data_IF_708494965971
#
_entry.id   IF_708494965971
#
_cell.length_a   1.000
_cell.length_b   1.000
_cell.length_c   1.000
_cell.angle_alpha   90.00
_cell.angle_beta   90.00
_cell.angle_gamma   90.00
#
_symmetry.space_group_name_H-M   'P 1'
#
loop_
_entity.id
_entity.type
_entity.pdbx_description
1 polymer ?
#
# COMPACT_ATOMS: atom_id res chain seq x y z
N UNK A 1 60.18 36.05 -62.26
CA UNK A 1 59.13 35.15 -62.20
C UNK A 1 58.96 34.32 -61.05
N UNK A 2 58.05 35.36 -59.51
CA UNK A 2 58.12 34.49 -58.17
C UNK A 2 57.01 34.05 -58.68
N UNK A 3 56.73 32.76 -58.05
CA UNK A 3 55.94 31.72 -57.83
C UNK A 3 55.21 31.78 -56.46
N UNK A 4 54.17 32.36 -55.74
CA UNK A 4 53.40 32.43 -54.61
C UNK A 4 52.67 31.21 -54.72
N UNK A 5 53.45 30.03 -53.35
CA UNK A 5 52.85 29.14 -53.05
C UNK A 5 51.66 29.26 -51.69
N UNK A 6 49.87 29.17 -52.09
CA UNK A 6 49.27 29.60 -51.36
C UNK A 6 49.31 28.43 -50.33
N UNK A 7 49.08 28.30 -48.76
CA UNK A 7 48.81 26.97 -48.35
C UNK A 7 47.61 27.79 -47.47
N UNK A 8 46.57 26.63 -48.20
CA UNK A 8 45.18 26.37 -47.30
C UNK A 8 45.61 25.95 -46.00
N UNK A 9 45.58 26.39 -44.84
CA UNK A 9 45.01 25.81 -43.67
C UNK A 9 43.40 25.63 -43.53
N UNK A 10 43.42 24.29 -43.64
CA UNK A 10 41.82 23.82 -43.30
C UNK A 10 41.86 23.55 -41.83
N UNK A 11 41.06 23.96 -40.60
CA UNK A 11 40.88 24.10 -39.42
C UNK A 11 39.39 23.42 -39.64
N UNK A 12 39.93 22.08 -39.46
CA UNK A 12 38.59 21.03 -38.37
C UNK A 12 38.54 21.13 -37.71
N UNK A 13 37.03 22.12 -37.37
CA UNK A 13 36.18 22.48 -36.20
C UNK A 13 35.63 20.85 -35.48
N UNK A 14 36.42 20.43 -34.20
CA UNK A 14 35.88 19.36 -33.81
C UNK A 14 34.54 19.73 -32.92
N UNK A 15 32.85 19.71 -33.41
CA UNK A 15 32.58 20.03 -32.38
C UNK A 15 32.17 19.17 -31.25
N UNK A 16 32.71 18.99 -30.71
CA UNK A 16 32.33 18.14 -28.99
C UNK A 16 31.10 18.14 -28.74
N UNK A 17 29.66 17.04 -29.33
CA UNK A 17 28.63 17.61 -28.59
C UNK A 17 28.86 16.75 -27.16
N UNK A 18 28.94 17.78 -25.93
CA UNK A 18 28.46 17.11 -25.06
C UNK A 18 27.20 16.93 -24.73
N UNK A 19 27.10 15.88 -24.80
CA UNK A 19 25.28 15.45 -24.56
C UNK A 19 25.66 15.28 -23.10
N UNK A 20 25.09 16.54 -22.65
CA UNK A 20 24.43 16.85 -21.15
C UNK A 20 23.47 15.43 -20.52
N UNK A 21 24.55 14.93 -20.24
CA UNK A 21 22.88 14.01 -19.91
C UNK A 21 22.39 14.48 -18.40
N UNK A 22 21.53 15.03 -19.45
CA UNK A 22 20.33 15.78 -18.13
C UNK A 22 20.05 14.36 -17.34
N UNK A 23 20.18 14.59 -15.75
CA UNK A 23 20.38 13.16 -14.64
C UNK A 23 18.68 13.45 -14.66
N UNK A 24 18.13 12.14 -15.35
CA UNK A 24 16.83 11.42 -15.11
C UNK A 24 16.22 11.29 -13.92
N UNK A 25 15.36 12.19 -13.69
CA UNK A 25 14.89 11.86 -12.06
C UNK A 25 13.39 11.26 -12.16
N UNK A 26 13.08 10.34 -11.73
CA UNK A 26 11.62 9.36 -11.02
C UNK A 26 11.10 9.83 -10.05
N UNK A 27 9.83 10.45 -10.48
CA UNK A 27 9.07 10.77 -9.55
C UNK A 27 7.81 10.25 -8.83
N UNK A 28 8.56 9.58 -7.95
CA UNK A 28 7.28 8.63 -7.41
C UNK A 28 6.37 9.19 -5.98
N UNK A 29 5.05 8.70 -6.43
CA UNK A 29 3.91 8.68 -6.05
C UNK A 29 4.01 8.06 -4.15
N UNK A 30 4.07 7.80 -3.48
CA UNK A 30 4.28 6.43 -2.40
C UNK A 30 3.65 6.30 -1.33
N UNK A 31 3.74 5.11 -0.50
CA UNK A 31 3.12 4.81 1.35
C UNK A 31 5.03 5.82 1.58
N UNK A 32 4.71 6.24 2.85
CA UNK A 32 5.54 6.62 3.51
C UNK A 32 6.34 5.46 3.92
N UNK A 33 7.74 5.54 4.05
CA UNK A 33 8.43 4.07 4.32
C UNK A 33 8.56 3.07 3.28
N UNK A 34 8.33 3.28 1.94
CA UNK A 34 8.09 2.40 0.99
C UNK A 34 9.30 2.40 -0.56
N UNK A 35 10.05 3.99 0.08
CA UNK A 35 10.94 4.03 -0.52
C UNK A 35 12.45 3.98 0.50
N UNK A 36 12.90 3.05 1.06
CA UNK A 36 13.73 3.77 1.95
C UNK A 36 15.14 4.38 1.32
N UNK A 37 15.58 5.06 1.71
CA UNK A 37 16.48 5.69 1.50
C UNK A 37 17.87 4.84 1.33
N UNK A 38 18.20 3.64 1.73
CA UNK A 38 18.91 2.85 1.08
C UNK A 38 18.80 2.20 -0.09
N UNK A 39 17.87 1.93 -0.16
CA UNK A 39 17.34 1.13 -1.61
C UNK A 39 17.17 2.36 -3.02
N UNK A 40 17.20 3.92 -2.46
CA UNK A 40 16.86 4.44 -3.19
C UNK A 40 18.26 5.29 -3.49
N UNK A 41 19.47 5.46 -2.39
CA UNK A 41 20.58 5.54 -2.67
C UNK A 41 21.37 4.05 -3.28
N UNK A 42 20.88 2.84 -3.60
CA UNK A 42 21.41 2.05 -4.28
C UNK A 42 21.21 2.15 -5.43
N UNK A 43 19.65 2.31 -5.99
CA UNK A 43 19.32 2.40 -7.30
C UNK A 43 19.89 3.97 -8.08
N UNK A 44 19.86 4.93 -7.15
CA UNK A 44 20.57 6.47 -7.94
C UNK A 44 22.06 5.61 -8.60
N UNK A 45 22.79 5.00 -7.90
CA UNK A 45 24.38 4.52 -7.81
C UNK A 45 24.25 3.92 -9.20
N UNK A 46 23.44 2.44 -9.16
CA UNK A 46 23.02 1.32 -10.52
C UNK A 46 23.49 2.22 -11.59
N UNK A 47 22.16 3.41 -11.64
CA UNK A 47 21.15 3.78 -12.57
C UNK A 47 21.24 5.02 -13.21
N UNK A 48 21.91 6.10 -12.20
CA UNK A 48 22.31 7.60 -12.40
C UNK A 48 20.85 8.31 -12.72
N UNK A 49 19.79 7.39 -12.02
CA UNK A 49 18.23 8.33 -11.98
C UNK A 49 18.40 8.59 -10.67
N UNK A 50 18.02 10.18 -10.41
CA UNK A 50 17.45 10.71 -9.42
C UNK A 50 16.35 9.48 -9.07
N UNK A 51 15.57 9.68 -7.69
CA UNK A 51 14.60 9.20 -7.30
C UNK A 51 14.08 10.58 -6.37
N UNK A 52 12.98 10.58 -6.79
CA UNK A 52 12.09 11.62 -5.96
C UNK A 52 10.84 11.27 -5.60
N UNK A 53 10.72 10.97 -3.95
CA UNK A 53 9.16 10.01 -3.35
C UNK A 53 8.45 11.41 -2.73
N UNK A 54 7.12 11.53 -3.07
CA UNK A 54 6.24 12.19 -2.85
C UNK A 54 5.11 11.07 -1.88
N UNK A 55 5.14 11.44 -0.59
CA UNK A 55 4.43 10.38 0.76
C UNK A 55 2.91 11.25 0.64
N UNK A 56 2.19 10.29 1.11
CA UNK A 56 0.57 10.04 0.27
C UNK A 56 -0.10 9.06 0.37
N UNK A 57 -1.37 8.79 0.60
CA UNK A 57 -1.96 7.74 1.00
C UNK A 57 -3.42 7.10 -0.16
N UNK A 58 -4.18 6.04 -0.42
CA UNK A 58 -5.01 6.18 -1.66
C UNK A 58 -5.97 7.28 -1.97
N UNK A 59 -6.60 7.97 -1.25
CA UNK A 59 -7.43 8.46 -1.40
C UNK A 59 -6.82 10.36 -1.92
N UNK A 60 -5.07 10.21 -1.49
CA UNK A 60 -4.54 11.54 -2.29
C UNK A 60 -4.04 10.86 -3.36
N UNK A 61 -3.34 9.67 -3.53
CA UNK A 61 -2.66 9.61 -4.86
C UNK A 61 -3.47 9.82 -5.75
N UNK A 62 -4.83 9.47 -5.69
CA UNK A 62 -6.04 8.95 -6.44
C UNK A 62 -6.11 10.69 -6.97
N UNK A 63 -6.74 11.50 -5.59
CA UNK A 63 -6.78 13.17 -5.72
C UNK A 63 -5.87 13.75 -6.60
N UNK A 64 -5.04 13.56 -6.16
CA UNK A 64 -3.50 14.24 -7.05
C UNK A 64 -3.33 13.95 -8.19
N UNK A 65 -3.62 12.77 -8.28
CA UNK A 65 -3.24 12.16 -10.15
C UNK A 65 -4.51 12.24 -11.21
N UNK A 66 -5.67 12.39 -10.38
CA UNK A 66 -7.16 13.23 -11.23
C UNK A 66 -6.59 14.84 -11.20
N UNK A 67 -6.45 15.36 -10.35
CA UNK A 67 -6.19 16.79 -10.60
C UNK A 67 -5.33 17.23 -11.86
N UNK A 68 -4.59 16.44 -12.02
CA UNK A 68 -3.11 16.36 -12.85
C UNK A 68 -3.43 15.66 -14.56
N UNK A 69 -4.65 15.07 -14.18
CA UNK A 69 -4.91 13.85 -15.49
C UNK A 69 -3.76 12.43 -15.62
N UNK A 70 -3.25 12.52 -14.76
CA UNK A 70 -2.23 11.58 -14.36
C UNK A 70 -0.50 12.28 -14.90
N UNK A 71 -0.54 13.52 -14.92
CA UNK A 71 0.86 14.38 -14.86
C UNK A 71 1.45 14.50 -13.50
N UNK A 72 2.68 15.23 -13.50
CA UNK A 72 3.41 15.45 -12.34
C UNK A 72 4.23 14.14 -11.90
N UNK A 73 3.96 13.04 -12.03
CA UNK A 73 4.29 11.61 -10.85
C UNK A 73 4.73 10.90 -12.21
N UNK A 74 6.08 9.93 -12.02
CA UNK A 74 6.35 8.92 -13.01
C UNK A 74 6.21 7.83 -13.14
N UNK A 75 5.99 7.58 -11.40
CA UNK A 75 5.40 6.23 -10.94
C UNK A 75 4.39 6.29 -9.74
N UNK A 76 3.56 5.50 -9.46
CA UNK A 76 2.36 5.67 -8.44
C UNK A 76 2.43 4.02 -7.60
N UNK A 77 2.00 3.94 -6.25
CA UNK A 77 1.96 2.79 -5.40
C UNK A 77 0.68 2.82 -4.91
N UNK A 78 -0.81 3.10 -5.68
CA UNK A 78 -1.73 2.39 -5.48
C UNK A 78 -2.20 1.08 -4.94
N UNK A 79 -3.18 0.74 -4.12
CA UNK A 79 -3.54 -0.77 -3.51
C UNK A 79 -4.36 -1.18 -4.94
N UNK A 80 -4.11 -2.20 -4.86
CA UNK A 80 -5.11 -3.13 -5.97
C UNK A 80 -6.39 -2.95 -6.25
N UNK A 81 -7.14 -3.07 -5.23
CA UNK A 81 -8.58 -2.49 -5.37
C UNK A 81 -9.26 -1.32 -5.48
N UNK A 82 -8.25 -0.43 -5.47
CA UNK A 82 -8.46 1.30 -6.41
C UNK A 82 -8.23 1.32 -7.67
N UNK A 83 -7.73 0.76 -8.44
CA UNK A 83 -6.99 1.01 -9.50
C UNK A 83 -8.25 0.67 -10.68
N UNK A 84 -8.58 -0.50 -10.70
CA UNK A 84 -9.92 -0.85 -11.57
C UNK A 84 -10.89 0.38 -12.04
N UNK A 85 -11.58 0.56 -10.96
CA UNK A 85 -12.18 1.68 -11.03
C UNK A 85 -12.45 3.40 -11.17
N UNK A 86 -11.15 3.54 -10.82
CA UNK A 86 -10.75 5.45 -10.99
C UNK A 86 -10.22 5.12 -12.50
N UNK A 87 -9.61 3.74 -12.98
CA UNK A 87 -9.16 3.94 -14.34
C UNK A 87 -10.04 3.67 -15.45
N UNK A 88 -11.29 3.69 -15.04
CA UNK A 88 -13.09 3.22 -15.70
C UNK A 88 -12.82 4.94 -16.28
N UNK A 89 -13.44 5.96 -14.27
CA UNK A 89 -13.37 6.88 -14.75
C UNK A 89 -12.51 7.74 -15.11
N UNK A 90 -11.56 7.60 -14.68
CA UNK A 90 -10.36 9.13 -15.11
C UNK A 90 -9.26 8.72 -16.20
N UNK A 91 -8.98 7.81 -16.27
CA UNK A 91 -8.25 6.75 -16.71
C UNK A 91 -6.59 7.89 -17.20
N UNK A 92 -6.43 7.83 -15.79
CA UNK A 92 -4.94 8.46 -14.97
C UNK A 92 -4.06 7.42 -14.90
N UNK A 93 -4.03 6.21 -15.32
CA UNK A 93 -2.72 5.07 -15.70
C UNK A 93 -2.79 4.80 -16.98
N UNK A 94 -1.47 4.46 -17.05
CA UNK A 94 -1.46 3.61 -18.72
C UNK A 94 -1.02 2.46 -18.49
N UNK A 95 -1.65 1.28 -19.52
CA UNK A 95 -1.67 0.24 -19.36
C UNK A 95 0.06 -0.45 -18.98
N UNK A 96 0.19 -1.50 -18.37
CA UNK A 96 1.34 -2.27 -18.00
C UNK A 96 1.71 -2.71 -19.05
N UNK A 97 3.31 -2.51 -19.68
CA UNK A 97 3.88 -3.73 -20.65
C UNK A 97 4.91 -4.78 -19.68
N UNK A 98 3.73 -5.64 -19.93
CA UNK A 98 4.57 -7.07 -19.37
C UNK A 98 6.08 -7.25 -19.72
N UNK A 99 6.45 -7.29 -20.80
CA UNK A 99 7.38 -7.48 -21.25
C UNK A 99 8.68 -6.53 -20.92
N UNK A 100 8.42 -6.07 -20.34
CA UNK A 100 9.94 -4.54 -19.54
C UNK A 100 9.66 -4.99 -18.30
N UNK A 101 8.83 -5.89 -17.29
CA UNK A 101 9.23 -6.56 -16.06
C UNK A 101 9.40 -7.99 -15.75
N UNK A 102 9.99 -8.12 -15.55
CA UNK A 102 10.70 -8.91 -14.91
C UNK A 102 9.42 -10.26 -14.17
N UNK A 103 8.75 -10.29 -14.56
CA UNK A 103 7.68 -11.44 -14.10
C UNK A 103 7.83 -12.69 -13.24
N UNK A 104 9.49 -13.24 -13.66
CA UNK A 104 9.85 -14.65 -12.88
C UNK A 104 10.44 -14.03 -11.66
N UNK A 105 10.77 -12.87 -11.69
CA UNK A 105 10.47 -12.51 -9.72
C UNK A 105 9.23 -12.21 -8.92
N UNK A 106 8.11 -12.40 -9.43
CA UNK A 106 7.23 -12.26 -9.09
C UNK A 106 6.50 -13.40 -8.24
N UNK A 107 5.85 -13.58 -7.65
CA UNK A 107 4.93 -14.46 -6.78
C UNK A 107 4.05 -14.97 -7.82
N UNK A 108 3.63 -16.37 -8.52
CA UNK A 108 2.65 -16.33 -9.44
C UNK A 108 1.38 -15.78 -8.86
N UNK A 109 0.91 -16.47 -7.44
CA UNK A 109 -0.66 -16.61 -7.65
C UNK A 109 -0.62 -14.37 -6.95
N UNK A 110 0.12 -13.81 -6.75
CA UNK A 110 -0.12 -12.31 -6.22
C UNK A 110 -0.24 -11.71 -8.10
N UNK A 111 0.15 -11.70 -8.86
CA UNK A 111 1.07 -11.65 -10.54
C UNK A 111 -0.52 -11.66 -11.06
N UNK A 112 -1.11 -12.98 -10.68
CA UNK A 112 -2.60 -13.31 -11.32
C UNK A 112 -3.35 -12.40 -10.75
N UNK A 113 -3.57 -12.45 -9.58
CA UNK A 113 -4.49 -11.85 -8.95
C UNK A 113 -4.74 -10.12 -9.11
N UNK A 114 -3.11 -9.39 -8.92
CA UNK A 114 -2.87 -8.19 -9.85
C UNK A 114 -3.67 -7.70 -11.12
N UNK A 115 -3.13 -8.55 -11.88
CA UNK A 115 -3.61 -8.74 -13.33
C UNK A 115 -5.15 -8.57 -13.41
N UNK A 116 -5.62 -9.67 -12.70
CA UNK A 116 -6.91 -9.78 -13.04
C UNK A 116 -7.67 -8.59 -12.22
N UNK A 117 -7.72 -7.89 -10.98
CA UNK A 117 -8.29 -6.97 -10.07
C UNK A 117 -8.26 -5.69 -10.82
N UNK A 118 -6.75 -5.07 -11.57
CA UNK A 118 -6.48 -4.09 -12.24
C UNK A 118 -6.92 -3.83 -13.47
N UNK A 119 -7.55 -4.92 -13.87
CA UNK A 119 -7.67 -5.33 -15.28
C UNK A 119 -9.05 -3.98 -15.75
N UNK A 120 -8.72 -3.34 -16.90
CA UNK A 120 -9.92 -2.26 -17.66
C UNK A 120 -9.75 -2.26 -19.21
N UNK A 121 -10.62 -2.70 -19.92
CA UNK A 121 -10.28 -3.01 -21.23
C UNK A 121 -9.55 -3.66 -21.74
N UNK A 122 -9.67 -5.20 -21.25
CA UNK A 122 -8.52 -6.02 -21.79
C UNK A 122 -6.96 -6.00 -21.06
N UNK A 123 -6.98 -4.87 -20.84
CA UNK A 123 -5.64 -4.11 -19.94
C UNK A 123 -5.54 -4.56 -18.97
N UNK A 124 -4.18 -4.75 -17.80
CA UNK A 124 -3.95 -4.64 -17.05
C UNK A 124 -3.00 -3.31 -16.07
N UNK A 125 -2.94 -2.94 -15.42
CA UNK A 125 -2.59 -1.14 -15.01
C UNK A 125 -1.43 -1.26 -13.50
N UNK A 126 -1.61 -2.49 -13.42
CA UNK A 126 -0.36 -2.36 -12.10
C UNK A 126 0.66 -3.42 -12.16
N UNK A 127 1.69 -3.45 -11.29
CA UNK A 127 2.32 -4.88 -11.11
C UNK A 127 2.18 -4.82 -9.13
N UNK A 128 2.37 -6.27 -8.90
CA UNK A 128 2.41 -6.27 -7.04
C UNK A 128 4.08 -5.97 -6.84
N UNK A 129 3.91 -5.14 -5.51
CA UNK A 129 4.87 -4.81 -5.16
C UNK A 129 4.59 -5.37 -3.70
N UNK A 130 4.08 -4.53 -2.36
CA UNK A 130 4.14 -4.99 -1.05
C UNK A 130 2.71 -5.43 -0.82
N UNK A 131 2.39 -6.05 0.67
CA UNK A 131 1.54 -6.91 0.64
C UNK A 131 1.49 -6.84 2.18
N UNK A 132 0.09 -6.94 2.70
CA UNK A 132 0.39 -6.95 4.26
C UNK A 132 -1.21 -7.32 4.76
N UNK A 133 -1.52 -7.50 6.27
CA UNK A 133 -3.12 -7.61 6.68
C UNK A 133 -3.63 -6.33 7.83
N UNK A 134 -4.68 -6.31 7.70
CA UNK A 134 -5.10 -5.43 8.70
C UNK A 134 -5.62 -6.30 9.93
N UNK A 135 -5.96 -6.32 10.90
CA UNK A 135 -6.06 -6.84 12.16
C UNK A 135 -6.00 -6.41 13.27
N UNK A 136 -6.05 -7.01 14.65
CA UNK A 136 -6.05 -5.89 15.63
C UNK A 136 -3.58 -6.10 16.23
N UNK A 137 -3.95 -4.77 16.66
CA UNK A 137 -2.81 -4.61 17.56
C UNK A 137 -3.39 -4.79 19.09
N UNK A 138 -2.97 -5.60 20.12
CA UNK A 138 -3.42 -5.73 21.16
C UNK A 138 -2.11 -5.72 21.99
N UNK A 139 -2.46 -5.07 23.06
CA UNK A 139 -1.59 -5.39 24.50
C UNK A 139 -2.13 -6.27 25.26
N UNK A 140 -1.70 -7.62 25.73
CA UNK A 140 -2.18 -8.16 26.65
C UNK A 140 -2.47 -8.48 27.95
N UNK A 141 -1.32 -7.77 28.40
CA UNK A 141 -1.39 -7.46 29.60
C UNK A 141 -2.54 -6.83 30.07
N UNK A 142 -3.07 -5.79 29.42
CA UNK A 142 -4.75 -5.34 30.02
C UNK A 142 -5.93 -5.85 28.71
N UNK A 143 -5.65 -6.65 27.49
CA UNK A 143 -6.85 -6.79 26.85
C UNK A 143 -5.98 -8.57 26.27
N UNK A 144 -6.17 -9.68 27.53
CA UNK A 144 -5.86 -10.80 27.48
C UNK A 144 -6.65 -12.20 26.44
N UNK A 145 -7.71 -11.18 26.17
CA UNK A 145 -9.11 -11.98 25.24
C UNK A 145 -9.15 -11.33 23.78
N UNK A 146 -8.85 -10.16 23.45
CA UNK A 146 -9.64 -9.23 22.56
C UNK A 146 -8.33 -10.49 21.38
N UNK A 147 -9.52 -10.82 20.30
CA UNK A 147 -9.23 -11.73 19.71
C UNK A 147 -9.75 -11.54 18.28
N UNK A 148 -10.73 -10.70 17.90
CA UNK A 148 -11.94 -10.29 17.16
C UNK A 148 -12.04 -8.29 16.92
N UNK A 149 -12.43 -8.20 15.93
CA UNK A 149 -13.14 -6.96 15.45
C UNK A 149 -13.97 -6.40 16.56
N UNK A 150 -14.90 -7.63 16.58
CA UNK A 150 -15.86 -6.67 18.09
C UNK A 150 -15.19 -6.23 19.20
N UNK A 151 -13.70 -6.56 19.54
CA UNK A 151 -13.21 -6.14 19.94
C UNK A 151 -13.16 -4.45 20.35
N UNK A 152 -13.33 -3.82 19.33
CA UNK A 152 -13.03 -2.54 18.30
C UNK A 152 -14.10 -1.90 19.17
N UNK A 153 -15.59 -2.40 19.64
CA UNK A 153 -16.68 -2.13 20.18
C UNK A 153 -16.89 -2.80 21.71
N UNK A 154 -16.13 -3.40 22.47
CA UNK A 154 -16.06 -4.16 23.51
C UNK A 154 -16.03 -2.74 24.67
N UNK A 155 -17.17 -2.90 25.55
CA UNK A 155 -17.06 -1.95 26.73
C UNK A 155 -16.15 -2.74 27.61
N UNK A 156 -15.45 -3.67 27.87
CA UNK A 156 -14.54 -3.80 28.81
C UNK A 156 -13.08 -3.24 28.34
N UNK A 157 -12.69 -2.45 27.10
CA UNK A 157 -11.90 -1.80 26.97
C UNK A 157 -11.62 0.13 26.23
N UNK A 158 -13.47 0.22 26.84
CA UNK A 158 -13.88 1.55 26.90
C UNK A 158 -12.32 2.75 27.16
N UNK A 159 -12.44 3.59 26.29
CA UNK A 159 -11.39 4.92 26.65
C UNK A 159 -9.91 4.00 26.08
N UNK A 160 -9.72 2.88 25.44
CA UNK A 160 -8.30 2.74 25.57
C UNK A 160 -8.66 1.94 23.88
N UNK A 161 -9.20 1.80 22.96
CA UNK A 161 -9.66 1.76 21.62
C UNK A 161 -9.28 2.50 20.69
N UNK A 162 -8.63 2.25 19.90
CA UNK A 162 -8.40 2.99 18.97
C UNK A 162 -8.45 1.98 17.44
N UNK A 163 -8.69 3.15 16.24
CA UNK A 163 -8.81 2.75 14.79
C UNK A 163 -8.94 4.08 13.70
N UNK A 164 -9.06 3.42 12.70
CA UNK A 164 -9.27 4.88 11.48
C UNK A 164 -10.10 4.81 11.12
N UNK A 165 -10.71 5.83 11.21
CA UNK A 165 -12.30 5.92 10.94
C UNK A 165 -12.31 5.91 9.13
N UNK A 166 -11.93 4.50 8.75
CA UNK A 166 -12.07 4.77 6.94
C UNK A 166 -12.45 3.25 6.32
N UNK A 167 -12.64 3.19 4.94
CA UNK A 167 -13.10 1.97 4.70
C UNK A 167 -12.91 0.51 5.37
N UNK A 168 -11.54 0.63 5.83
CA UNK A 168 -11.26 -1.00 6.26
C UNK A 168 -12.04 -1.19 7.27
N UNK A 169 -12.26 -0.02 8.77
CA UNK A 169 -13.35 -0.84 9.53
C UNK A 169 -14.37 -0.53 9.41
N UNK A 170 -15.08 -0.31 8.18
CA UNK A 170 -16.57 -0.52 7.88
C UNK A 170 -16.58 -2.36 7.64
N UNK A 171 -15.81 -2.50 6.55
CA UNK A 171 -15.15 -3.99 6.37
C UNK A 171 -15.06 -4.68 7.45
N UNK A 172 -13.85 -4.59 8.68
CA UNK A 172 -13.72 -4.98 9.66
C UNK A 172 -15.18 -5.46 10.56
N UNK A 173 -16.07 -4.15 11.04
CA UNK A 173 -17.18 -4.50 11.37
C UNK A 173 -18.08 -5.28 10.95
N UNK A 174 -18.24 -5.18 9.60
CA UNK A 174 -19.50 -6.22 8.48
C UNK A 174 -18.95 -7.73 8.81
N UNK A 175 -17.44 -7.60 9.06
CA UNK A 175 -16.79 -9.31 8.60
C UNK A 175 -17.19 -9.62 10.41
N UNK A 176 -17.31 -8.83 11.52
CA UNK A 176 -17.17 -9.50 12.82
C UNK A 176 -18.65 -9.64 13.53
N UNK A 177 -19.56 -8.90 12.17
CA UNK A 177 -21.32 -9.08 12.18
C UNK A 177 -21.40 -10.48 11.85
N UNK A 178 -20.45 -11.64 11.26
CA UNK A 178 -20.59 -12.74 10.25
C UNK A 178 -21.27 -12.21 8.94
N UNK A 179 -21.14 -10.75 8.70
CA UNK A 179 -21.26 -10.86 7.03
C UNK A 179 -20.53 -10.47 6.13
N UNK A 180 -20.61 -11.05 5.14
CA UNK A 180 -19.50 -10.69 3.95
C UNK A 180 -19.79 -9.27 3.07
N UNK A 181 -19.14 -8.07 3.13
CA UNK A 181 -19.64 -7.37 2.83
C UNK A 181 -19.08 -7.25 1.12
N UNK A 182 -17.97 -7.87 0.71
CA UNK A 182 -17.36 -8.54 -0.75
C UNK A 182 -18.40 -9.27 -1.58
N UNK A 183 -19.23 -10.01 -0.82
CA UNK A 183 -20.51 -10.95 -1.85
C UNK A 183 -21.67 -10.08 -2.01
N UNK A 184 -21.92 -8.81 -1.70
CA UNK A 184 -22.82 -7.48 -1.74
C UNK A 184 -21.95 -6.58 -3.11
N UNK A 185 -21.29 -6.55 -3.10
CA UNK A 185 -20.40 -5.63 -4.30
C UNK A 185 -21.31 -5.61 -5.78
N UNK A 186 -21.63 -6.47 -6.04
CA UNK A 186 -23.11 -6.36 -7.38
C UNK A 186 -24.65 -6.09 -6.63
N UNK A 187 -24.64 -6.10 -5.35
CA UNK A 187 -26.10 -5.58 -4.67
C UNK A 187 -26.14 -4.61 -3.96
N UNK A 188 -26.02 -3.68 -4.32
CA UNK A 188 -25.89 -2.03 -4.02
C UNK A 188 -26.94 -1.54 -2.71
N UNK A 189 -27.91 -1.91 -3.04
CA UNK A 189 -29.17 -2.00 -1.88
C UNK A 189 -28.89 -2.95 -1.00
N UNK A 190 -28.48 -3.95 -1.11
CA UNK A 190 -27.67 -4.83 0.38
C UNK A 190 -26.91 -4.06 0.64
N UNK A 191 -25.94 -3.93 0.12
CA UNK A 191 -24.70 -3.52 0.62
C UNK A 191 -25.21 -2.24 1.31
N UNK A 192 -25.79 -1.32 1.31
CA UNK A 192 -25.98 -0.40 1.89
C UNK A 192 -26.82 -0.81 3.21
N UNK A 193 -27.71 -1.40 2.93
CA UNK A 193 -27.75 -1.78 4.52
C UNK A 193 -27.47 -2.23 5.32
N UNK A 194 -26.48 -2.71 4.78
CA UNK A 194 -24.94 -3.80 5.53
C UNK A 194 -24.49 -2.69 6.07
N UNK A 195 -24.04 -1.37 5.36
CA UNK A 195 -23.09 -0.82 5.49
C UNK A 195 -24.19 0.53 6.87
N UNK A 196 -25.06 0.81 6.72
CA UNK A 196 -26.15 1.61 7.28
C UNK A 196 -26.18 0.80 9.20
N UNK A 197 -26.47 -0.52 9.40
CA UNK A 197 -25.87 -1.12 10.25
C UNK A 197 -24.79 -0.99 11.13
N UNK A 198 -23.39 -1.30 9.84
CA UNK A 198 -22.40 -1.46 10.66
C UNK A 198 -22.29 -0.09 11.43
N UNK A 199 -21.90 1.40 10.41
CA UNK A 199 -22.59 2.66 11.23
C UNK A 199 -22.77 3.38 12.40
N UNK A 200 -24.46 2.35 12.37
CA UNK A 200 -24.86 2.65 13.71
C UNK A 200 -24.29 1.99 14.79
N UNK A 201 -23.63 0.31 14.73
CA UNK A 201 -22.41 -0.16 15.58
C UNK A 201 -21.39 1.08 15.88
N UNK A 202 -21.29 1.86 14.81
CA UNK A 202 -19.96 2.43 15.16
C UNK A 202 -20.08 3.64 16.09
N UNK A 203 -21.26 4.41 15.55
CA UNK A 203 -21.78 5.49 16.17
C UNK A 203 -22.30 5.25 17.69
N UNK A 204 -22.75 3.60 18.19
CA UNK A 204 -23.09 3.28 19.30
C UNK A 204 -21.85 2.91 20.04
N UNK A 205 -20.84 2.53 19.17
CA UNK A 205 -19.37 2.32 20.55
C UNK A 205 -18.52 3.52 19.99
N UNK A 206 -18.95 4.69 19.98
CA UNK A 206 -18.11 5.74 19.84
C UNK A 206 -17.82 6.52 21.02
N UNK A 207 -18.20 6.23 22.21
CA UNK A 207 -17.75 6.50 22.98
C UNK A 207 -17.11 5.79 24.04
N UNK A 208 -16.52 4.24 23.45
CA UNK A 208 -15.35 3.52 23.86
C UNK A 208 -13.96 3.72 22.67
N UNK A 209 -14.10 4.67 22.06
CA UNK A 209 -13.08 5.32 21.34
C UNK A 209 -12.09 6.36 22.00
N UNK A 210 -10.54 5.46 22.50
CA UNK A 210 -9.81 6.67 22.78
C UNK A 210 -9.59 7.82 21.77
N UNK A 211 -9.03 7.52 20.53
CA UNK A 211 -9.08 8.23 18.93
C UNK A 211 -8.60 7.11 17.84
N UNK A 212 -9.26 8.38 16.98
CA UNK A 212 -9.11 8.34 15.39
C UNK A 212 -7.72 8.48 14.91
N UNK A 213 -6.99 7.33 14.69
CA UNK A 213 -5.71 7.63 14.33
C UNK A 213 -5.41 7.67 13.21
N UNK A 214 -4.64 8.35 12.71
CA UNK A 214 -4.77 8.87 10.93
C UNK A 214 -2.86 8.67 10.19
N UNK A 215 -2.16 8.51 11.39
CA UNK A 215 -0.79 8.55 11.45
C UNK A 215 -0.91 7.20 12.19
N UNK A 216 0.47 6.42 11.62
CA UNK A 216 0.67 5.12 12.01
C UNK A 216 1.72 5.13 13.40
N UNK A 217 2.46 6.04 13.16
CA UNK A 217 3.99 6.07 14.54
C UNK A 217 3.03 6.52 15.50
N UNK A 218 1.94 7.39 15.43
CA UNK A 218 1.48 8.28 16.18
C UNK A 218 0.62 6.78 17.38
N UNK A 219 -0.30 6.27 16.19
CA UNK A 219 -0.83 4.54 17.06
C UNK A 219 0.19 4.18 17.72
N UNK A 220 1.03 3.68 17.60
CA UNK A 220 2.36 3.14 17.99
C UNK A 220 2.77 3.88 19.29
N UNK A 221 3.25 4.77 19.50
CA UNK A 221 3.27 5.67 20.56
C UNK A 221 2.10 5.44 21.22
N UNK A 222 1.16 5.50 20.98
CA UNK A 222 -0.27 5.54 22.09
C UNK A 222 -0.57 4.11 22.36
N UNK A 223 0.05 2.80 22.14
CA UNK A 223 0.43 1.85 22.00
C UNK A 223 1.39 1.34 23.14
N UNK A 224 2.93 2.19 22.94
CA UNK A 224 3.50 2.19 23.76
C UNK A 224 3.19 2.71 25.32
N UNK A 225 3.06 3.79 25.26
CA UNK A 225 2.57 4.24 26.24
C UNK A 225 1.64 4.10 27.28
N UNK A 226 0.69 3.18 26.79
CA UNK A 226 -0.41 2.41 27.15
C UNK A 226 -2.06 3.53 27.00
N UNK A 227 -1.82 3.94 26.13
CA UNK A 227 -3.06 4.79 26.43
C UNK A 227 -3.87 4.19 25.55
N UNK A 228 -3.20 3.12 24.64
CA UNK A 228 -3.82 2.29 23.69
C UNK A 228 -3.75 1.19 24.09
N UNK A 229 -4.73 -0.06 24.68
CA UNK A 229 -4.77 -1.53 24.53
C UNK A 229 -4.90 -2.10 23.46
N UNK A 230 -6.24 -1.77 22.48
CA UNK A 230 -6.50 -2.63 21.24
C UNK A 230 -6.31 -1.46 20.33
N UNK A 231 -6.20 -2.00 19.03
CA UNK A 231 -6.13 -0.97 17.90
C UNK A 231 -6.44 -2.21 16.80
N UNK A 232 -6.98 -1.58 15.71
CA UNK A 232 -7.15 -1.82 14.44
C UNK A 232 -5.97 -1.16 13.53
N UNK A 233 -5.51 -1.79 13.21
CA UNK A 233 -3.56 -1.93 12.13
C UNK A 233 -3.54 -2.66 12.11
N UNK A 234 -2.36 -2.40 11.20
CA UNK A 234 -1.31 -2.97 10.38
C UNK A 234 -0.62 -4.06 10.97
N UNK A 235 -0.41 -5.62 9.79
CA UNK A 235 0.32 -6.68 10.95
C UNK A 235 1.91 -5.82 11.32
N UNK A 236 2.57 -5.25 10.27
CA UNK A 236 3.87 -4.79 10.55
C UNK A 236 3.94 -3.70 11.79
N UNK A 237 3.12 -2.95 11.82
CA UNK A 237 2.80 -2.11 13.50
C UNK A 237 2.76 -2.88 14.41
N UNK A 238 1.98 -4.02 14.79
CA UNK A 238 2.50 -5.30 15.96
C UNK A 238 3.31 -5.52 15.76
N UNK A 239 4.14 -6.20 15.07
CA UNK A 239 5.68 -6.77 14.94
C UNK A 239 6.21 -5.87 15.54
N UNK A 240 6.55 -4.53 14.88
CA UNK A 240 7.16 -3.51 15.64
C UNK A 240 7.45 -3.09 16.96
N UNK A 241 6.21 -3.00 17.38
CA UNK A 241 5.85 -3.03 19.00
C UNK A 241 5.84 -4.42 19.94
N UNK A 242 5.77 -5.56 19.13
CA UNK A 242 6.19 -7.51 19.55
C UNK A 242 7.78 -6.65 19.90
N UNK A 243 8.59 -6.45 19.18
CA UNK A 243 9.76 -6.38 19.42
C UNK A 243 10.76 -5.64 20.64
N UNK A 244 9.50 -4.52 20.50
CA UNK A 244 10.33 -3.71 21.96
C UNK A 244 9.53 -4.38 23.31
N UNK A 245 8.23 -5.05 23.20
CA UNK A 245 7.59 -5.09 24.35
C UNK A 245 6.93 -6.43 23.70
N UNK A 246 7.26 -7.50 24.52
CA UNK A 246 5.94 -8.77 24.02
C UNK A 246 5.37 -9.15 24.32
N UNK A 247 4.68 -8.39 25.51
CA UNK A 247 3.04 -7.75 25.68
C UNK A 247 2.46 -7.82 25.06
N UNK A 248 2.75 -7.16 23.69
CA UNK A 248 1.96 -6.23 22.07
C UNK A 248 2.08 -7.04 21.28
N UNK A 249 1.26 -7.30 20.57
CA UNK A 249 1.58 -8.42 18.90
C UNK A 249 0.26 -8.32 18.45
N UNK A 250 0.58 -8.30 16.99
CA UNK A 250 -0.32 -8.60 15.84
C UNK A 250 -1.12 -9.77 16.16
N UNK A 251 -2.62 -9.68 15.75
CA UNK A 251 -3.60 -10.96 16.03
C UNK A 251 -4.52 -10.80 14.73
N UNK A 252 -4.63 -11.90 14.25
CA UNK A 252 -5.31 -12.25 13.01
C UNK A 252 -6.64 -12.44 13.92
N UNK A 253 -7.71 -11.42 13.19
CA UNK A 253 -8.72 -11.60 13.85
C UNK A 253 -9.80 -12.73 13.49
N UNK A 254 -10.23 -13.16 14.35
CA UNK A 254 -11.39 -14.51 13.90
C UNK A 254 -11.93 -14.76 12.61
N UNK A 255 -12.82 -13.15 12.51
CA UNK A 255 -13.44 -12.94 11.76
C UNK A 255 -12.32 -12.85 10.30
N UNK A 256 -11.01 -12.87 10.24
CA UNK A 256 -10.33 -13.03 9.29
C UNK A 256 -9.85 -11.49 8.70
N UNK A 257 -8.13 -11.40 8.71
CA UNK A 257 -7.74 -10.15 8.97
C UNK A 257 -8.14 -10.27 7.72
N UNK A 258 -7.87 -8.70 7.12
CA UNK A 258 -7.78 -7.66 5.90
C UNK A 258 -6.97 -7.83 4.94
N UNK A 259 -6.43 -8.71 4.23
CA UNK A 259 -5.15 -8.56 3.22
C UNK A 259 -5.59 -7.38 1.88
N UNK A 260 -4.28 -6.59 1.69
CA UNK A 260 -4.28 -6.05 0.90
C UNK A 260 -2.99 -5.54 0.30
N UNK A 261 -2.94 -5.46 -1.43
CA UNK A 261 -1.84 -5.73 -1.81
C UNK A 261 -1.59 -4.24 -3.06
N UNK A 262 -0.89 -3.32 -2.30
CA UNK A 262 0.01 -2.23 -3.17
C UNK A 262 0.54 -2.86 -4.12
N UNK A 263 0.67 -1.94 -5.16
CA UNK A 263 0.69 -1.98 -6.64
C UNK A 263 1.60 -0.80 -7.08
N UNK A 264 2.65 -1.24 -8.53
CA UNK A 264 3.40 -0.03 -8.97
C UNK A 264 2.37 -0.09 -9.80
N UNK A 265 2.17 0.88 -10.20
CA UNK A 265 1.42 2.02 -11.21
C UNK A 265 1.56 2.69 -11.92
N UNK A 266 1.85 2.97 -13.06
CA UNK A 266 2.11 4.08 -14.17
C UNK A 266 1.32 5.29 -14.61
N UNK A 267 1.36 6.46 -14.13
CA UNK A 267 0.49 7.75 -14.26
C UNK A 267 0.56 8.26 -15.87
N UNK A 268 -0.77 8.21 -16.52
CA UNK A 268 -0.68 7.93 -17.65
C UNK A 268 -0.51 9.17 -18.62
N UNK A 269 0.29 10.18 -18.30
CA UNK A 269 1.39 11.36 -18.66
C UNK A 269 2.67 11.04 -18.06
N UNK A 270 2.97 10.02 -17.37
CA UNK A 270 4.69 9.97 -17.07
C UNK A 270 5.24 9.79 -18.71
N UNK A 271 6.27 10.66 -18.63
CA UNK A 271 7.31 11.15 -18.90
C UNK A 271 9.01 9.88 -19.25
N UNK A 272 8.66 9.48 -18.00
CA UNK A 272 9.96 8.87 -17.41
C UNK A 272 9.62 7.12 -17.09
N UNK A 273 9.20 6.55 -18.42
CA UNK A 273 8.57 5.22 -18.36
C UNK A 273 9.27 4.29 -17.69
N UNK A 274 10.91 4.45 -18.80
CA UNK A 274 11.36 3.20 -18.77
C UNK A 274 12.40 3.22 -17.19
N UNK A 275 13.03 4.71 -16.46
CA UNK A 275 12.65 5.24 -15.44
C UNK A 275 12.03 4.27 -14.57
N UNK A 276 10.69 4.06 -14.59
CA UNK A 276 9.49 3.70 -13.95
C UNK A 276 9.55 1.88 -14.02
N UNK A 277 9.91 1.27 -15.25
CA UNK A 277 10.29 0.63 -15.21
C UNK A 277 11.68 -0.17 -14.59
N UNK A 278 12.62 0.40 -14.62
CA UNK A 278 13.53 0.14 -13.89
C UNK A 278 13.31 0.34 -12.25
N UNK A 279 12.60 1.25 -11.88
CA UNK A 279 12.59 0.95 -9.71
C UNK A 279 11.73 -0.17 -9.87
N UNK A 280 10.58 -0.53 -10.81
CA UNK A 280 9.61 -2.03 -10.34
C UNK A 280 11.21 -2.91 -10.57
N UNK A 281 11.22 -3.06 -11.74
CA UNK A 281 12.64 -4.37 -11.51
C UNK A 281 13.41 -4.19 -10.61
N UNK A 282 13.96 -3.48 -10.23
CA UNK A 282 14.98 -3.00 -8.83
C UNK A 282 14.42 -3.46 -7.92
N UNK A 283 12.75 -3.09 -7.09
CA UNK A 283 12.33 -3.51 -6.02
C UNK A 283 11.71 -4.61 -5.89
N UNK A 284 11.78 -5.42 -7.33
CA UNK A 284 11.50 -6.86 -6.92
C UNK A 284 12.80 -7.95 -7.34
N UNK A 285 13.85 -7.24 -6.71
CA UNK A 285 15.01 -8.00 -7.06
C UNK A 285 15.19 -8.83 -5.66
N UNK A 286 15.04 -10.35 -4.96
CA UNK A 286 14.72 -10.88 -4.07
C UNK A 286 15.80 -10.10 -2.53
N UNK A 287 17.01 -9.71 -3.48
CA UNK A 287 17.86 -8.94 -2.27
C UNK A 287 17.28 -7.56 -1.90
N UNK A 288 16.21 -7.35 -2.71
CA UNK A 288 16.31 -5.27 -2.38
C UNK A 288 14.79 -5.59 -1.48
N UNK A 289 13.91 -6.39 -2.14
CA UNK A 289 12.64 -6.72 -1.18
C UNK A 289 12.68 -7.17 -0.03
N UNK A 290 13.90 -8.26 0.31
CA UNK A 290 14.20 -8.34 1.46
C UNK A 290 14.94 -7.08 2.13
N UNK A 291 15.42 -5.82 1.97
CA UNK A 291 15.65 -5.05 2.62
C UNK A 291 14.88 -4.16 3.14
N UNK A 292 13.70 -3.54 1.74
CA UNK A 292 12.13 -3.46 2.53
C UNK A 292 11.74 -4.11 3.29
N UNK A 293 11.55 -5.14 3.40
CA UNK A 293 10.59 -6.11 4.10
C UNK A 293 11.26 -6.78 5.19
N UNK A 294 12.63 -6.14 5.56
CA UNK A 294 13.51 -6.08 7.12
C UNK A 294 13.17 -5.67 7.99
N UNK A 295 13.46 -3.56 6.91
CA UNK A 295 13.08 -2.49 7.86
C UNK A 295 11.33 -2.02 8.01
N UNK A 296 11.02 -2.46 7.33
CA UNK A 296 9.07 -2.08 7.02
C UNK A 296 8.39 -3.33 8.02
N UNK A 297 8.99 -4.26 8.04
CA UNK A 297 8.29 -5.80 8.08
C UNK A 297 6.84 -5.49 7.56
N UNK A 298 6.49 -5.49 6.06
CA UNK A 298 5.60 -6.12 5.40
C UNK A 298 5.92 -6.83 4.47
N UNK A 299 5.16 -8.09 3.87
CA UNK A 299 5.64 -9.06 3.01
C UNK A 299 5.34 -7.77 1.51
N UNK A 300 6.39 -8.88 0.62
CA UNK A 300 6.29 -8.30 -1.13
C UNK A 300 5.76 -9.42 -2.06
N UNK A 301 5.74 -9.17 -3.27
CA UNK A 301 4.94 -9.66 -4.25
C UNK A 301 6.76 -10.21 -4.76
N UNK A 302 7.68 -10.03 -4.15
CA UNK A 302 9.49 -10.57 -4.75
C UNK A 302 9.14 -12.23 -4.78
N UNK A 303 9.49 -13.17 -5.39
CA UNK A 303 9.54 -14.45 -5.35
C UNK A 303 11.06 -14.46 -4.76
N UNK A 304 11.63 -15.51 -4.02
CA UNK A 304 12.74 -15.60 -3.36
C UNK A 304 13.22 -14.62 -2.33
N UNK A 305 12.25 -13.52 -2.41
CA UNK A 305 12.66 -12.83 -0.94
C UNK A 305 12.78 -13.56 0.16
N UNK A 306 11.82 -13.60 0.63
CA UNK A 306 11.84 -15.15 2.05
C UNK A 306 13.47 -15.66 2.40
N UNK A 307 14.10 -15.62 1.27
CA UNK A 307 15.31 -16.19 1.65
C UNK A 307 16.64 -15.49 2.56
N UNK A 308 16.31 -13.96 1.96
CA UNK A 308 17.22 -12.83 2.64
C UNK A 308 16.54 -12.53 4.00
N UNK A 309 15.42 -12.95 4.23
CA UNK A 309 14.07 -12.16 5.75
C UNK A 309 15.86 -12.41 7.00
N UNK A 310 15.48 -11.53 7.91
CA UNK A 310 16.02 -11.50 9.06
C UNK A 310 15.08 -12.53 9.90
N UNK A 311 15.68 -13.49 10.49
CA UNK A 311 15.15 -14.58 11.55
C UNK A 311 14.03 -14.09 12.12
N UNK A 312 13.73 -12.62 12.91
CA UNK A 312 12.40 -11.84 13.94
C UNK A 312 11.57 -11.82 12.37
N UNK A 313 11.67 -11.50 11.23
CA UNK A 313 10.94 -11.39 10.33
C UNK A 313 9.80 -12.54 10.20
N UNK A 314 10.74 -13.70 9.96
CA UNK A 314 10.20 -14.62 9.72
C UNK A 314 9.43 -15.56 10.58
N UNK A 315 10.16 -15.45 12.01
CA UNK A 315 9.11 -15.35 13.27
C UNK A 315 7.95 -15.09 13.57
N UNK A 316 7.33 -13.52 12.96
CA UNK A 316 6.29 -12.73 13.32
C UNK A 316 5.39 -13.57 12.46
N UNK A 317 5.26 -14.00 11.19
CA UNK A 317 4.37 -14.57 10.60
C UNK A 317 3.55 -15.76 10.68
N UNK A 318 4.84 -16.52 11.98
CA UNK A 318 4.66 -17.58 11.98
C UNK A 318 3.96 -17.88 13.45
N UNK A 319 4.28 -16.72 14.41
CA UNK A 319 3.67 -16.43 15.85
C UNK A 319 2.31 -15.59 15.70
N UNK A 320 1.93 -14.79 14.35
CA UNK A 320 0.57 -14.43 14.26
C UNK A 320 -0.15 -14.60 13.08
N UNK A 321 0.39 -15.82 12.42
CA UNK A 321 -0.89 -16.62 11.72
C UNK A 321 -0.91 -18.05 12.19
N UNK A 322 -1.73 -19.05 11.81
CA UNK A 322 -2.14 -19.77 11.77
C UNK A 322 -2.37 -20.73 10.30
N UNK A 323 -1.74 -21.50 10.21
CA UNK A 323 -2.76 -22.01 8.66
C UNK A 323 -4.10 -21.56 8.51
N UNK A 324 -5.01 -21.57 9.36
CA UNK A 324 -6.57 -21.31 9.40
C UNK A 324 -6.21 -19.76 9.01
N UNK A 325 -5.59 -19.22 9.78
CA UNK A 325 -5.62 -17.73 9.77
C UNK A 325 -5.34 -17.52 8.50
N UNK A 326 -4.67 -17.76 7.76
CA UNK A 326 -4.01 -17.81 6.47
C UNK A 326 -5.03 -18.04 5.35
N UNK A 327 -5.75 -18.69 5.21
CA UNK A 327 -6.53 -19.58 4.94
C UNK A 327 -7.82 -18.45 5.06
N UNK A 328 -7.75 -17.94 5.87
CA UNK A 328 -9.48 -16.96 6.23
C UNK A 328 -9.08 -15.54 5.87
N UNK A 329 -7.43 -14.97 5.49
CA UNK A 329 -7.50 -13.64 4.70
C UNK A 329 -8.54 -13.23 4.12
N UNK A 330 -9.38 -12.21 4.17
CA UNK A 330 -10.16 -11.53 3.24
C UNK A 330 -9.64 -10.51 2.45
N UNK A 331 -9.34 -10.79 1.05
CA UNK A 331 -8.55 -10.16 0.15
C UNK A 331 -9.28 -9.18 0.00
N UNK A 332 -9.23 -7.87 -0.12
CA UNK A 332 -9.92 -6.50 -1.01
C UNK A 332 -10.32 -7.24 -2.68
N UNK A 333 -11.19 -7.07 -3.13
CA UNK A 333 -11.48 -7.18 -4.39
C UNK A 333 -11.55 -5.58 -5.09
N UNK A 334 -11.54 -5.62 -5.88
CA UNK A 334 -11.74 -4.17 -6.37
C UNK A 334 -13.04 -3.95 -6.33
N UNK A 335 -12.94 -2.37 -5.54
CA UNK A 335 -14.30 -1.35 -4.97
C UNK A 335 -15.09 -0.45 -6.10
N UNK A 336 -16.39 -1.12 -6.11
CA UNK A 336 -17.05 -0.60 -7.41
C UNK A 336 -17.12 0.91 -6.99
N UNK A 337 -16.79 2.66 -6.92
CA UNK A 337 -16.97 3.62 -7.41
C UNK A 337 -18.35 3.59 -6.03
N UNK A 338 -19.59 3.37 -6.83
CA UNK A 338 -20.44 3.92 -6.30
C UNK A 338 -20.61 3.43 -4.72
N UNK A 339 -20.06 2.26 -4.39
CA UNK A 339 -19.80 1.22 -2.86
C UNK A 339 -19.00 2.67 -2.77
N UNK A 340 -18.23 2.70 -2.78
CA UNK A 340 -16.83 3.64 -2.21
C UNK A 340 -17.37 4.98 -1.87
N UNK A 341 -18.12 5.38 -2.46
CA UNK A 341 -19.08 6.88 -2.31
C UNK A 341 -19.86 6.87 -1.12
N UNK A 342 -20.94 5.84 -1.23
CA UNK A 342 -21.86 5.31 0.00
C UNK A 342 -20.93 4.96 1.44
N UNK A 343 -19.99 4.75 1.31
CA UNK A 343 -19.12 3.98 2.26
C UNK A 343 -18.87 5.23 3.01
N UNK A 344 -18.54 6.38 1.96
CA UNK A 344 -17.85 8.01 2.57
C UNK A 344 -18.83 8.50 3.01
N UNK A 345 -20.41 8.44 2.74
CA UNK A 345 -21.32 8.97 3.65
C UNK A 345 -21.68 8.37 5.14
N UNK A 346 -21.31 7.06 5.04
CA UNK A 346 -21.43 6.71 6.31
C UNK A 346 -20.56 7.15 7.22
N UNK A 347 -19.34 6.38 6.85
CA UNK A 347 -17.74 7.32 7.79
C UNK A 347 -18.36 8.43 8.18
N UNK A 348 -18.80 9.49 7.03
CA UNK A 348 -19.31 11.26 7.83
C UNK A 348 -20.08 10.93 9.08
N UNK A 349 -21.26 10.16 8.83
CA UNK A 349 -22.55 9.80 9.69
C UNK A 349 -21.87 10.04 10.70
N UNK A 350 -20.80 9.01 11.12
CA UNK A 350 -20.19 8.14 12.52
C UNK A 350 -19.42 9.38 12.68
N UNK A 351 -18.58 10.12 11.84
CA UNK A 351 -17.84 11.48 12.60
C UNK A 351 -18.47 12.07 13.34
N UNK A 352 -20.14 12.86 12.47
CA UNK A 352 -20.64 14.06 13.04
C UNK A 352 -21.47 13.28 14.30
N UNK A 353 -21.68 12.09 14.33
CA UNK A 353 -22.68 11.83 15.64
C UNK A 353 -21.83 12.16 16.46
N UNK A 354 -22.58 12.41 18.07
CA UNK A 354 -22.52 13.37 18.95
C UNK A 354 -21.91 12.13 20.28
#
# INVERSE_FOLDING_TARGET
MKRLAVVCLTASLVIAFSLTCQAQTLRLLTWEGYAPKVLIDKFEKETGITVRPTYSNNEEMIAKLRATRGAGFDLAQPSQDRISSVQKLYKIYQPIDYSKVNTAQIVPSMLAAVKKNTRVDGKSYAVPDVYGTSGLIVNRKFAPNASDYTDLLNPAYSGRISYRLKRPTLIAIAFSMHQDPFALYSKPKSYKKLMDRVGAKLIAGKKLVKNYWTNGDALLQSMRSGEVHVAMAWDNGGWKLHAENPDIDFVAPKSGALGWIDTFAIPAKSKNIEAAYKWINFMLRPENAAVFTNMQKYGTASAGAIEYYDPDVKANFKRSFSKADIDNIKWYPPVPAKLESMEGLILDKVKAAD
#
